data_IF_700163468195
#
_entry.id   IF_700163468195
#
_cell.length_a   1.000
_cell.length_b   1.000
_cell.length_c   1.000
_cell.angle_alpha   90.00
_cell.angle_beta   90.00
_cell.angle_gamma   90.00
#
_symmetry.space_group_name_H-M   'P 1'
#
loop_
_entity.id
_entity.type
_entity.pdbx_description
1 polymer ?
#
# COMPACT_ATOMS: atom_id res chain seq x y z
N UNK A 1 12.77 25.19 13.21
CA UNK A 1 14.17 25.45 12.72
C UNK A 1 14.02 27.17 11.88
N UNK A 2 14.14 28.04 12.43
CA UNK A 2 14.43 29.40 11.66
C UNK A 2 15.84 29.19 10.93
N UNK A 3 15.35 29.36 9.03
CA UNK A 3 15.79 29.16 7.95
C UNK A 3 15.73 30.97 7.65
N UNK A 4 17.11 31.60 7.50
CA UNK A 4 17.25 33.21 6.38
C UNK A 4 17.58 32.54 5.36
N UNK A 5 16.59 32.98 4.39
CA UNK A 5 16.91 32.90 2.60
C UNK A 5 16.77 34.42 2.43
N UNK A 6 17.72 34.99 1.46
CA UNK A 6 18.13 35.93 0.94
C UNK A 6 17.83 35.59 -0.33
N UNK A 7 17.00 36.07 -1.23
CA UNK A 7 16.92 36.50 -2.48
C UNK A 7 17.92 36.34 -3.47
N UNK A 8 18.19 35.83 -4.45
CA UNK A 8 19.11 34.85 -5.63
C UNK A 8 18.40 34.40 -6.48
N UNK A 9 19.14 34.54 -8.00
CA UNK A 9 18.88 33.12 -8.33
C UNK A 9 19.54 31.90 -8.49
N UNK A 10 18.51 30.69 -8.15
CA UNK A 10 18.40 29.86 -8.51
C UNK A 10 19.27 29.24 -9.20
N UNK A 11 20.48 28.65 -8.82
CA UNK A 11 21.59 27.56 -10.56
C UNK A 11 22.25 26.45 -9.42
N UNK A 12 21.84 25.65 -10.14
CA UNK A 12 22.56 23.73 -9.87
C UNK A 12 21.47 22.93 -10.64
N UNK A 13 22.23 21.61 -10.05
CA UNK A 13 21.24 20.46 -10.46
C UNK A 13 21.50 19.68 -9.25
N UNK A 14 20.25 19.28 -8.75
CA UNK A 14 20.06 18.03 -7.76
C UNK A 14 19.39 17.15 -8.74
N UNK A 15 19.60 16.04 -7.79
CA UNK A 15 19.08 14.25 -8.36
C UNK A 15 17.59 14.62 -7.25
N UNK A 16 16.34 14.16 -8.21
CA UNK A 16 15.63 13.52 -8.12
C UNK A 16 15.29 12.25 -7.08
N UNK A 17 14.75 12.49 -6.17
CA UNK A 17 14.64 11.09 -5.13
C UNK A 17 13.20 10.45 -6.42
N UNK A 18 13.33 8.95 -5.71
CA UNK A 18 12.34 8.21 -6.29
C UNK A 18 10.23 8.76 -5.56
N UNK A 19 9.98 8.94 -7.05
CA UNK A 19 8.09 8.95 -6.68
C UNK A 19 7.66 7.89 -5.92
N UNK A 20 7.29 8.77 -4.51
CA UNK A 20 7.12 7.93 -3.50
C UNK A 20 5.28 6.75 -4.09
N UNK A 21 4.84 7.26 -5.28
CA UNK A 21 3.74 7.17 -5.44
C UNK A 21 3.72 5.74 -6.53
N UNK A 22 4.94 6.02 -7.47
CA UNK A 22 5.30 4.48 -7.90
C UNK A 22 5.93 3.68 -7.59
N UNK A 23 7.09 3.97 -6.20
CA UNK A 23 7.93 2.99 -5.28
C UNK A 23 6.68 2.10 -4.51
N UNK A 24 5.69 2.60 -4.45
CA UNK A 24 4.16 1.80 -3.44
C UNK A 24 3.72 0.77 -4.83
N UNK A 25 3.64 0.98 -5.71
CA UNK A 25 3.07 0.31 -6.78
C UNK A 25 3.94 -0.69 -7.43
N UNK A 26 5.63 -0.11 -7.58
CA UNK A 26 6.64 -1.03 -7.86
C UNK A 26 6.65 -1.79 -6.48
N UNK A 27 6.63 -2.07 -5.62
CA UNK A 27 6.91 -2.80 -4.22
C UNK A 27 6.01 -4.11 -4.17
N UNK A 28 4.52 -3.46 -4.10
CA UNK A 28 3.44 -4.52 -3.86
C UNK A 28 3.66 -5.14 -5.67
N UNK A 29 3.53 -5.08 -6.63
CA UNK A 29 3.76 -5.40 -7.82
C UNK A 29 4.39 -6.58 -7.94
N UNK A 30 5.82 -6.20 -7.08
CA UNK A 30 7.08 -7.47 -7.12
C UNK A 30 7.16 -7.95 -5.63
N UNK A 31 6.43 -7.79 -4.60
CA UNK A 31 5.77 -8.70 -3.89
C UNK A 31 4.69 -9.80 -4.29
N UNK A 32 4.20 -9.89 -5.03
CA UNK A 32 2.66 -10.41 -6.14
C UNK A 32 3.47 -11.13 -7.13
N UNK A 33 5.05 -10.41 -7.42
CA UNK A 33 5.43 -11.38 -8.87
C UNK A 33 5.51 -13.25 -8.34
N UNK A 34 6.16 -14.01 -9.33
CA UNK A 34 6.53 -15.31 -9.30
C UNK A 34 7.96 -15.26 -9.34
N UNK A 35 9.09 -14.21 -9.72
CA UNK A 35 10.14 -14.29 -9.19
C UNK A 35 10.66 -12.62 -8.54
N UNK A 36 12.09 -13.28 -7.68
CA UNK A 36 12.34 -12.12 -7.58
C UNK A 36 13.02 -11.15 -8.15
N UNK A 37 12.86 -9.87 -7.65
CA UNK A 37 12.35 -8.49 -8.27
C UNK A 37 13.63 -7.72 -7.47
N UNK A 38 14.37 -6.90 -8.51
CA UNK A 38 14.94 -5.94 -7.84
C UNK A 38 14.87 -4.53 -8.33
N UNK A 39 14.46 -3.16 -7.44
CA UNK A 39 13.62 -2.16 -7.68
C UNK A 39 15.10 -1.26 -7.20
N UNK A 40 15.54 -0.44 -8.31
CA UNK A 40 16.06 0.91 -8.23
C UNK A 40 15.33 1.89 -7.75
N UNK A 41 15.07 1.87 -6.18
CA UNK A 41 14.69 3.34 -5.64
C UNK A 41 15.67 3.55 -4.72
N UNK A 42 16.23 5.32 -5.09
CA UNK A 42 16.84 5.64 -4.12
C UNK A 42 15.52 7.05 -3.47
N UNK A 43 16.23 6.86 -1.86
CA UNK A 43 15.90 7.90 -0.87
C UNK A 43 14.52 6.99 -0.34
N UNK A 44 14.08 6.86 1.13
CA UNK A 44 13.60 6.23 1.54
C UNK A 44 12.48 7.51 2.05
N UNK A 45 11.79 6.98 2.48
CA UNK A 45 10.23 7.66 3.45
C UNK A 45 9.38 6.71 4.12
N UNK A 46 8.94 7.59 5.22
CA UNK A 46 7.90 6.55 6.13
C UNK A 46 7.07 5.71 5.12
N UNK A 47 6.39 6.37 4.34
CA UNK A 47 5.59 5.46 3.79
C UNK A 47 5.74 4.38 2.89
N UNK A 48 6.63 4.82 2.79
CA UNK A 48 7.43 3.54 1.80
C UNK A 48 8.20 2.07 2.57
N UNK A 49 8.71 2.81 3.65
CA UNK A 49 8.90 1.84 5.02
C UNK A 49 7.57 1.16 5.44
N UNK A 50 6.40 1.91 5.62
CA UNK A 50 5.35 1.13 5.86
C UNK A 50 4.85 0.26 5.18
N UNK A 51 5.01 0.27 3.91
CA UNK A 51 4.65 -0.28 2.81
C UNK A 51 5.34 -2.29 3.03
N UNK A 52 6.75 -1.66 3.06
CA UNK A 52 7.68 -2.72 3.11
C UNK A 52 7.19 -3.69 4.26
N UNK A 53 7.02 -2.91 5.61
CA UNK A 53 6.41 -3.92 6.63
C UNK A 53 5.22 -4.85 6.37
N UNK A 54 4.44 -3.99 5.76
CA UNK A 54 2.98 -4.69 5.55
C UNK A 54 2.96 -5.81 4.64
N UNK A 55 4.04 -5.10 3.49
CA UNK A 55 4.29 -6.77 2.65
C UNK A 55 5.27 -7.76 3.61
N UNK A 56 6.01 -7.78 4.00
CA UNK A 56 6.48 -8.15 5.01
C UNK A 56 5.52 -9.15 6.21
N UNK A 57 4.45 -8.64 6.85
CA UNK A 57 3.38 -9.07 7.28
C UNK A 57 2.41 -9.62 6.71
N UNK A 58 2.20 -9.55 5.25
CA UNK A 58 1.65 -10.25 4.40
C UNK A 58 2.24 -12.06 3.78
N UNK A 59 4.10 -11.68 3.45
CA UNK A 59 4.61 -12.65 3.36
C UNK A 59 5.86 -12.50 2.03
N UNK A 60 6.16 -11.50 2.15
CA UNK A 60 7.10 -10.78 0.93
C UNK A 60 8.66 -11.15 2.31
N UNK A 61 9.39 -10.88 1.10
CA UNK A 61 10.72 -10.53 2.17
C UNK A 61 11.60 -9.55 1.16
N UNK A 62 12.14 -8.98 1.53
CA UNK A 62 13.08 -7.30 1.15
C UNK A 62 14.25 -7.09 2.24
N UNK A 63 15.20 -6.72 1.22
CA UNK A 63 16.52 -6.44 1.29
C UNK A 63 16.80 -5.44 0.93
N UNK A 64 17.40 -4.16 2.22
CA UNK A 64 17.43 -2.72 1.28
C UNK A 64 18.59 -2.63 1.81
N UNK A 65 19.00 -1.85 0.50
CA UNK A 65 20.16 -1.47 0.16
C UNK A 65 20.50 0.13 -0.29
N UNK A 66 21.85 0.50 -0.35
CA UNK A 66 22.42 2.12 -1.11
C UNK A 66 21.81 1.44 -2.65
N UNK A 67 21.85 0.38 -2.94
CA UNK A 67 21.60 0.74 -4.72
C UNK A 67 20.00 0.60 -5.09
N UNK A 68 19.35 -0.05 -4.15
CA UNK A 68 17.56 -0.32 -4.28
C UNK A 68 17.31 -1.29 -3.54
N UNK A 69 16.01 -2.18 -3.64
CA UNK A 69 15.16 -2.53 -2.74
C UNK A 69 15.29 -4.36 -3.27
N UNK A 70 15.85 -5.19 -3.46
CA UNK A 70 15.45 -6.73 -3.33
C UNK A 70 14.13 -7.15 -2.96
N UNK A 71 13.57 -7.65 -4.04
CA UNK A 71 12.02 -8.02 -3.47
C UNK A 71 12.39 -9.88 -3.41
N UNK A 72 11.78 -10.47 -2.66
CA UNK A 72 11.64 -12.07 -3.02
C UNK A 72 9.61 -11.93 -2.59
N UNK A 73 9.31 -12.42 -4.02
CA UNK A 73 8.08 -12.39 -3.95
C UNK A 73 7.66 -13.31 -2.71
N UNK A 74 5.66 -13.27 -2.46
CA UNK A 74 5.27 -14.35 -1.65
C UNK A 74 4.92 -15.59 -1.88
N UNK A 75 5.64 -16.59 -1.71
CA UNK A 75 5.17 -18.39 -2.41
C UNK A 75 4.09 -18.30 -1.83
N UNK A 76 3.34 -17.95 -0.44
CA UNK A 76 2.16 -18.28 0.13
C UNK A 76 1.53 -17.00 0.34
N UNK A 77 1.05 -16.44 0.78
CA UNK A 77 0.09 -15.20 1.55
C UNK A 77 -0.01 -15.72 3.36
N UNK A 78 0.04 -14.59 4.05
CA UNK A 78 -0.02 -15.30 5.44
C UNK A 78 -1.50 -15.46 5.70
N UNK A 79 -2.11 -16.40 6.21
CA UNK A 79 -3.32 -16.38 7.11
C UNK A 79 -3.64 -15.48 7.34
N UNK A 80 -3.09 -15.12 8.46
CA UNK A 80 -3.40 -13.47 9.25
C UNK A 80 -2.37 -12.73 9.41
N UNK A 81 -2.84 -11.36 9.45
CA UNK A 81 -1.75 -10.08 9.24
C UNK A 81 -2.28 -9.66 10.10
N UNK A 82 -1.26 -8.38 10.67
CA UNK A 82 -1.48 -7.24 11.37
C UNK A 82 -0.58 -5.85 10.93
N UNK A 83 -1.44 -4.92 10.34
CA UNK A 83 -1.03 -4.25 9.34
C UNK A 83 -1.23 -2.81 9.87
N UNK A 84 0.22 -1.87 10.51
CA UNK A 84 -0.02 -0.92 10.52
C UNK A 84 0.26 0.08 10.02
N UNK A 85 -0.41 1.06 9.13
CA UNK A 85 -0.61 1.45 7.88
C UNK A 85 0.03 2.86 8.46
N UNK A 86 0.59 3.51 9.54
CA UNK A 86 1.18 4.87 10.20
C UNK A 86 0.39 5.61 9.73
N UNK A 87 0.60 6.75 8.90
CA UNK A 87 -0.02 7.94 8.81
C UNK A 87 -0.18 7.59 6.47
N UNK A 88 0.26 6.82 6.54
CA UNK A 88 0.33 6.42 5.18
C UNK A 88 -1.13 5.80 3.96
N UNK A 89 -2.02 6.86 3.30
CA UNK A 89 -2.82 6.28 3.08
C UNK A 89 -2.90 5.73 1.64
N UNK A 90 -2.20 5.26 1.01
CA UNK A 90 -1.70 4.65 0.05
C UNK A 90 -1.42 3.44 0.33
N UNK A 91 -0.40 3.34 1.57
CA UNK A 91 -0.48 1.76 2.25
C UNK A 91 -1.89 1.22 2.52
N UNK A 92 -2.85 2.07 3.01
CA UNK A 92 -4.25 1.30 3.66
C UNK A 92 -4.86 1.30 2.27
N UNK A 93 -4.55 2.06 1.61
CA UNK A 93 -6.36 1.88 0.28
C UNK A 93 -5.15 0.88 -0.72
N UNK A 94 -4.50 0.53 -1.10
CA UNK A 94 -3.52 -0.56 -2.04
C UNK A 94 -3.74 -1.80 -1.33
N UNK A 95 -3.37 -1.80 -0.06
CA UNK A 95 -3.31 -3.20 0.60
C UNK A 95 -4.43 -3.63 1.36
N UNK A 96 -5.45 -3.21 1.20
CA UNK A 96 -7.07 -3.12 1.89
C UNK A 96 -7.31 -4.28 0.73
N UNK A 97 -7.26 -3.95 -0.54
CA UNK A 97 -7.84 -5.26 -1.69
C UNK A 97 -7.10 -6.22 -2.26
N UNK A 98 -6.10 -5.91 -1.81
CA UNK A 98 -4.81 -7.26 -2.06
C UNK A 98 -4.87 -8.16 -1.21
N UNK A 99 -5.03 -7.69 0.74
CA UNK A 99 -5.00 -8.81 1.42
C UNK A 99 -6.10 -9.20 1.53
N UNK A 100 -7.67 -8.48 0.59
CA UNK A 100 -8.68 -9.53 0.58
C UNK A 100 -8.61 -10.60 -0.69
N UNK A 101 -7.82 -10.00 -1.59
CA UNK A 101 -7.49 -11.34 -2.86
C UNK A 101 -6.88 -12.61 -2.25
N UNK A 102 -6.01 -12.01 -1.30
CA UNK A 102 -4.99 -12.95 -0.64
C UNK A 102 -5.72 -14.17 0.35
N UNK A 103 -7.31 -13.68 0.53
CA UNK A 103 -7.79 -14.27 1.61
C UNK A 103 -7.41 -14.12 2.89
N UNK A 104 -6.42 -12.92 2.83
CA UNK A 104 -5.87 -12.85 4.47
C UNK A 104 -6.64 -12.27 5.32
N UNK A 105 -7.39 -12.94 6.82
CA UNK A 105 -7.62 -12.02 7.83
C UNK A 105 -6.35 -10.86 8.25
N UNK A 106 -7.09 -10.03 8.10
CA UNK A 106 -5.82 -8.91 8.64
C UNK A 106 -6.46 -8.06 9.34
N UNK A 107 -5.93 -7.27 10.14
CA UNK A 107 -5.77 -6.04 11.11
C UNK A 107 -5.57 -4.93 10.69
N UNK A 108 -5.79 -3.57 9.79
CA UNK A 108 -5.07 -2.98 9.81
C UNK A 108 -5.40 -1.56 10.46
N UNK A 109 -4.07 -1.24 11.27
CA UNK A 109 -3.99 0.33 12.14
C UNK A 109 -3.45 1.50 11.63
N UNK A 110 -3.85 2.62 12.40
CA UNK A 110 -2.93 3.60 11.56
C UNK A 110 -3.19 4.62 12.80
N UNK A 111 -2.39 6.03 12.48
CA UNK A 111 -1.76 6.90 13.35
C UNK A 111 -2.36 8.48 12.62
N UNK A 112 -2.26 9.76 13.51
CA UNK A 112 -2.26 10.84 12.78
C UNK A 112 -3.69 11.28 12.74
N UNK A 113 -3.75 11.43 11.28
CA UNK A 113 -5.33 11.69 10.46
C UNK A 113 -5.85 10.44 10.02
N UNK A 114 -5.16 9.86 9.61
CA UNK A 114 -5.08 8.61 8.48
C UNK A 114 -6.79 7.54 9.50
N UNK A 115 -7.21 7.15 10.65
CA UNK A 115 -7.91 7.20 10.98
C UNK A 115 -9.50 7.67 11.18
N UNK A 116 -8.74 9.16 10.50
CA UNK A 116 -10.55 9.81 10.26
C UNK A 116 -10.86 10.07 8.73
N UNK A 117 -9.83 9.17 8.16
CA UNK A 117 -10.02 9.05 6.06
C UNK A 117 -11.17 7.47 6.27
N UNK A 118 -12.01 7.86 5.66
CA UNK A 118 -12.91 6.68 5.68
C UNK A 118 -12.32 6.04 4.51
N UNK A 119 -12.60 5.04 4.54
CA UNK A 119 -12.94 3.68 2.94
C UNK A 119 -14.01 2.93 2.56
N UNK A 120 -15.00 3.77 3.07
CA UNK A 120 -16.70 3.32 2.51
C UNK A 120 -17.00 3.14 1.20
N UNK A 121 -16.41 3.57 0.55
CA UNK A 121 -16.46 3.35 -0.91
C UNK A 121 -15.94 1.63 -1.42
N UNK A 122 -14.70 1.77 -0.63
CA UNK A 122 -13.97 0.84 -1.00
C UNK A 122 -14.75 -0.69 -0.44
N UNK A 123 -15.06 -0.48 1.03
CA UNK A 123 -15.55 -1.56 2.28
C UNK A 123 -16.77 -2.36 1.55
N UNK A 124 -17.59 -1.10 0.45
CA UNK A 124 -19.02 -1.20 -0.12
C UNK A 124 -18.93 -2.26 -0.91
N UNK A 125 -17.89 -2.42 -1.94
CA UNK A 125 -17.01 -2.84 -2.69
C UNK A 125 -16.65 -4.25 -2.72
N UNK A 126 -15.80 -4.03 -1.86
CA UNK A 126 -15.10 -5.20 -1.18
C UNK A 126 -16.20 -6.51 -0.38
N UNK A 127 -17.11 -6.15 0.59
CA UNK A 127 -18.16 -6.68 0.76
C UNK A 127 -19.34 -7.07 0.13
N UNK A 128 -19.30 -6.32 -1.15
CA UNK A 128 -20.32 -6.81 -2.07
C UNK A 128 -19.96 -8.10 -3.03
N UNK A 129 -18.35 -8.51 -2.69
CA UNK A 129 -17.47 -9.15 -3.59
C UNK A 129 -17.28 -10.30 -2.28
N UNK A 130 -17.69 -10.60 -1.21
CA UNK A 130 -17.45 -12.05 -0.02
C UNK A 130 -16.19 -11.57 0.59
N UNK A 131 -16.06 -10.16 0.43
CA UNK A 131 -15.13 -9.64 1.80
C UNK A 131 -16.56 -9.91 3.14
N UNK A 132 -15.64 -9.27 4.40
CA UNK A 132 -16.04 -8.38 5.37
C UNK A 132 -15.02 -7.83 6.03
N UNK A 133 -15.60 -6.51 6.98
CA UNK A 133 -14.96 -5.30 6.98
C UNK A 133 -15.98 -5.08 8.34
N UNK A 134 -15.30 -5.19 9.39
CA UNK A 134 -15.99 -4.79 10.46
C UNK A 134 -16.66 -3.36 10.76
N UNK A 135 -16.02 -2.20 10.14
CA UNK A 135 -15.94 -0.76 10.10
C UNK A 135 -15.37 -0.31 8.85
N UNK A 136 -15.18 1.14 8.47
CA UNK A 136 -14.97 2.07 7.47
C UNK A 136 -14.12 2.82 7.48
N UNK A 137 -13.55 2.88 9.60
CA UNK A 137 -12.36 3.99 9.70
C UNK A 137 -11.50 2.84 10.30
N UNK A 138 -10.43 3.21 10.44
CA UNK A 138 -9.15 2.79 11.30
C UNK A 138 -9.51 2.37 12.84
N UNK A 139 -9.16 1.34 13.65
CA UNK A 139 -8.94 0.65 12.84
C UNK A 139 -9.82 -0.49 12.13
N UNK A 140 -9.16 -1.59 11.15
CA UNK A 140 -10.26 -2.00 10.42
C UNK A 140 -9.87 -3.32 10.44
N UNK A 141 -10.81 -4.59 10.51
CA UNK A 141 -10.50 -6.19 10.84
C UNK A 141 -11.22 -5.98 9.28
N UNK A 142 -10.70 -7.36 8.47
CA UNK A 142 -10.73 -7.89 7.73
C UNK A 142 -10.86 -9.32 7.98
N UNK A 143 -11.79 -10.03 6.73
CA UNK A 143 -11.89 -11.44 6.67
C UNK A 143 -12.84 -11.88 5.37
N UNK A 144 -13.12 -12.94 4.97
CA UNK A 144 -13.25 -13.47 3.87
C UNK A 144 -12.34 -13.46 2.84
N UNK A 145 -12.39 -13.95 1.82
CA UNK A 145 -11.82 -13.79 0.89
C UNK A 145 -12.54 -12.89 -0.89
N UNK A 146 -11.81 -12.28 -0.94
CA UNK A 146 -12.06 -11.50 -2.28
C UNK A 146 -12.69 -11.97 -3.60
N UNK A 147 -14.13 -12.33 -4.14
CA UNK A 147 -14.42 -12.68 -5.36
C UNK A 147 -14.62 -11.97 -6.53
N UNK A 148 -13.82 -12.68 -7.82
CA UNK A 148 -14.42 -11.94 -9.02
C UNK A 148 -15.53 -11.52 -9.13
N UNK A 149 -15.59 -10.40 -10.17
CA UNK A 149 -17.06 -9.80 -9.77
C UNK A 149 -17.10 -8.49 -10.59
N UNK A 150 -17.61 -7.50 -11.23
CA UNK A 150 -17.86 -6.51 -11.50
C UNK A 150 -18.06 -4.72 -10.35
N UNK A 151 -16.87 -4.96 -10.65
CA UNK A 151 -16.41 -3.37 -9.46
C UNK A 151 -16.79 -2.24 -9.86
N UNK A 152 -17.69 -1.85 -9.43
CA UNK A 152 -18.64 0.04 -9.16
C UNK A 152 -18.21 0.81 -8.13
N UNK A 153 -16.95 1.50 -8.23
CA UNK A 153 -16.80 2.70 -8.22
C UNK A 153 -16.88 3.95 -8.66
N UNK A 154 -17.27 4.67 -6.92
CA UNK A 154 -17.28 7.01 -7.30
C UNK A 154 -15.87 7.23 -8.23
N UNK A 155 -16.00 7.62 -9.20
CA UNK A 155 -14.38 7.95 -9.73
C UNK A 155 -14.19 9.76 -9.34
N UNK A 156 -14.93 10.50 -8.47
CA UNK A 156 -14.93 11.32 -7.78
C UNK A 156 -14.03 11.39 -6.12
N UNK A 157 -13.97 10.16 -5.39
CA UNK A 157 -13.69 10.05 -4.17
C UNK A 157 -12.25 9.93 -4.47
N UNK A 158 -11.45 8.73 -5.32
CA UNK A 158 -10.12 8.63 -4.76
C UNK A 158 -9.85 7.22 -5.60
N UNK A 159 -8.96 7.83 -6.53
CA UNK A 159 -8.35 7.34 -7.60
C UNK A 159 -7.00 5.84 -6.62
N UNK A 160 -7.08 6.32 -5.38
CA UNK A 160 -6.32 5.31 -4.62
C UNK A 160 -7.38 3.79 -4.65
N UNK A 161 -8.54 3.87 -4.41
CA UNK A 161 -9.10 2.62 -3.94
C UNK A 161 -9.03 2.24 -5.87
N UNK A 162 -8.95 2.90 -6.67
CA UNK A 162 -9.00 2.22 -7.92
C UNK A 162 -7.56 1.05 -8.31
N UNK A 163 -6.62 2.27 -7.55
CA UNK A 163 -5.63 1.33 -7.90
C UNK A 163 -5.03 0.27 -7.36
N UNK A 164 -5.67 0.36 -5.78
CA UNK A 164 -5.60 -0.81 -5.35
C UNK A 164 -6.47 -2.23 -5.58
N UNK A 165 -7.65 -2.00 -6.06
CA UNK A 165 -8.13 -3.02 -7.17
C UNK A 165 -7.82 -3.38 -8.12
N UNK A 166 -6.69 -2.42 -8.85
CA UNK A 166 -6.10 -2.96 -10.10
C UNK A 166 -4.81 -4.30 -9.55
N UNK A 167 -4.73 -3.57 -8.46
CA UNK A 167 -3.07 -4.66 -8.01
C UNK A 167 -3.64 -6.13 -7.60
N UNK A 168 -5.16 -6.09 -7.26
CA UNK A 168 -5.34 -7.49 -7.17
C UNK A 168 -5.98 -7.98 -7.81
N UNK A 169 -6.94 -7.99 -9.03
CA UNK A 169 -7.13 -8.26 -9.90
C UNK A 169 -6.51 -9.40 -10.77
N UNK A 170 -5.61 -9.63 -10.76
CA UNK A 170 -4.85 -10.29 -11.31
C UNK A 170 -4.56 -11.85 -10.53
N UNK A 171 -4.45 -11.95 -9.27
CA UNK A 171 -4.92 -13.02 -7.96
C UNK A 171 -5.79 -13.77 -8.20
#
# INVERSE_FOLDING_TARGET
MDILISPSRLSGSISAISSKSDAHRALICAALSDAPTELALNGSSVDIETTIRCLQSLGAAFAVSEHGISVSPMQSAAKTAALDCEESGSTLRFLLPVAAALGCQANFTGRGRLPQRPVSPLKEELEAHGCRLDRALLPIALSGQLQSGVFTLPGNVSSQFLTGLLLCFPL
#
